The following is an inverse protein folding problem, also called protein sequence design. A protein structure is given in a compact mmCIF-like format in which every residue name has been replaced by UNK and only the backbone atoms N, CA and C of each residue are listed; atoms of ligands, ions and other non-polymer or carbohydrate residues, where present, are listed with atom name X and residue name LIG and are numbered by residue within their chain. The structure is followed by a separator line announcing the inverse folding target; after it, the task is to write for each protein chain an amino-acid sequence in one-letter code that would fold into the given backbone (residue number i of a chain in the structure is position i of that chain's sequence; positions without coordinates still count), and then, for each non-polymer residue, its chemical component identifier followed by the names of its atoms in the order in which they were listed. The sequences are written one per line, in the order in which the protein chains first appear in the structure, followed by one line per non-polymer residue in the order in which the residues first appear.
data_IF_539474205203
#
_entry.id   IF_539474205203
#
_cell.length_a   1.000
_cell.length_b   1.000
_cell.length_c   1.000
_cell.angle_alpha   90.00
_cell.angle_beta   90.00
_cell.angle_gamma   90.00
#
_symmetry.space_group_name_H-M   'P 1'
#
loop_
_entity.id
_entity.type
_entity.pdbx_description
1 polymer ?
#
# COMPACT_ATOMS: atom_id res chain seq x y z
N UNK A 1 24.90 12.92 -6.79
CA UNK A 1 25.18 13.68 -5.52
C UNK A 1 24.25 14.42 -4.82
N UNK A 2 23.41 14.44 -4.17
CA UNK A 2 22.31 14.91 -3.23
C UNK A 2 22.64 14.31 -1.96
N UNK A 3 23.54 13.79 -1.61
CA UNK A 3 23.66 13.52 -0.22
C UNK A 3 24.52 15.13 0.73
N UNK A 4 25.89 14.96 -0.23
CA UNK A 4 26.32 16.50 0.57
C UNK A 4 24.86 17.48 0.89
N UNK A 5 23.66 17.70 0.84
CA UNK A 5 23.02 19.00 0.63
C UNK A 5 21.96 18.81 1.92
N UNK A 6 22.02 17.23 2.29
CA UNK A 6 21.14 17.38 3.74
C UNK A 6 21.94 17.37 4.46
N UNK A 7 23.29 16.86 4.73
CA UNK A 7 24.33 17.28 5.47
C UNK A 7 24.79 18.37 5.93
N UNK A 8 24.26 19.60 4.89
CA UNK A 8 24.83 20.64 4.87
C UNK A 8 23.82 21.35 5.67
N UNK A 9 22.76 21.46 5.35
CA UNK A 9 21.26 21.62 6.06
C UNK A 9 21.23 21.39 7.44
N UNK A 10 21.29 19.53 7.59
CA UNK A 10 21.44 19.44 9.18
C UNK A 10 22.56 20.08 10.03
N UNK A 11 23.81 20.25 9.46
CA UNK A 11 24.54 20.93 10.05
C UNK A 11 24.49 22.68 10.36
N UNK A 12 24.27 23.39 8.95
CA UNK A 12 23.21 24.75 9.66
C UNK A 12 22.23 24.45 10.20
N UNK A 13 21.25 24.09 10.65
CA UNK A 13 20.09 24.07 11.46
C UNK A 13 20.65 23.84 12.50
N UNK A 14 21.37 23.01 13.24
CA UNK A 14 22.14 22.72 14.23
C UNK A 14 23.07 23.98 14.86
N UNK A 15 23.81 24.45 14.05
CA UNK A 15 24.32 25.95 14.28
C UNK A 15 23.66 27.61 14.49
N UNK A 16 22.58 27.28 13.41
CA UNK A 16 21.17 28.04 14.07
C UNK A 16 20.69 27.73 15.47
N UNK A 17 20.27 27.18 15.76
CA UNK A 17 19.66 26.62 16.77
C UNK A 17 20.84 26.75 17.86
N UNK A 18 22.06 25.97 17.86
CA UNK A 18 22.68 26.69 19.00
C UNK A 18 22.93 27.97 19.08
N UNK A 19 23.10 28.98 18.52
CA UNK A 19 23.42 30.25 18.32
C UNK A 19 22.10 31.04 18.87
N UNK A 20 21.01 30.94 18.36
CA UNK A 20 19.34 31.06 18.71
C UNK A 20 19.41 31.56 20.62
N UNK A 21 20.13 30.16 20.71
CA UNK A 21 20.29 29.87 22.44
C UNK A 21 21.49 30.81 23.38
N UNK A 22 22.60 31.24 22.34
CA UNK A 22 23.58 32.15 22.38
C UNK A 22 24.60 31.00 23.35
N UNK A 23 24.71 29.21 22.60
CA UNK A 23 25.44 28.38 23.47
C UNK A 23 26.59 27.87 22.86
N UNK A 24 28.11 28.63 23.37
CA UNK A 24 29.02 28.06 22.41
C UNK A 24 29.18 26.47 22.14
N UNK A 25 30.07 26.38 21.27
CA UNK A 25 30.25 24.73 20.64
C UNK A 25 30.93 24.03 21.73
N UNK A 26 31.65 24.38 23.10
CA UNK A 26 31.97 23.79 24.43
C UNK A 26 30.80 23.55 25.01
N UNK A 27 29.64 24.59 25.31
CA UNK A 27 28.67 24.40 26.05
C UNK A 27 28.04 23.34 25.60
N UNK A 28 27.68 22.74 24.31
CA UNK A 28 26.54 22.09 23.97
C UNK A 28 27.77 20.71 24.01
N UNK A 29 28.82 21.02 23.46
CA UNK A 29 29.77 19.47 23.54
C UNK A 29 29.24 18.93 25.08
N UNK A 30 29.80 19.68 26.26
CA UNK A 30 29.63 19.79 27.71
C UNK A 30 28.49 18.63 27.48
N UNK A 31 27.34 19.74 27.31
CA UNK A 31 25.78 18.67 27.78
C UNK A 31 25.42 17.86 26.94
N UNK A 32 26.08 17.40 25.62
CA UNK A 32 25.81 16.41 24.65
C UNK A 32 26.86 14.94 25.21
N UNK A 33 27.73 15.46 26.00
CA UNK A 33 29.30 14.60 26.06
C UNK A 33 30.27 13.94 25.31
N UNK A 34 30.62 15.20 24.27
CA UNK A 34 30.98 14.69 23.05
C UNK A 34 32.03 15.54 22.82
N UNK A 35 33.38 15.86 22.18
CA UNK A 35 33.96 16.71 21.81
C UNK A 35 33.58 17.92 21.05
N UNK A 36 33.93 18.81 21.88
CA UNK A 36 34.39 20.22 21.07
C UNK A 36 34.35 20.16 19.21
N UNK A 37 34.95 19.04 18.81
CA UNK A 37 35.73 19.28 17.60
C UNK A 37 34.36 18.48 16.90
N UNK A 38 33.84 17.35 17.35
CA UNK A 38 32.62 16.59 16.81
C UNK A 38 31.89 17.46 16.69
N UNK A 39 31.38 18.89 17.72
CA UNK A 39 30.13 19.59 17.34
C UNK A 39 29.95 20.45 16.44
N UNK A 40 31.99 20.73 16.10
CA UNK A 40 31.77 21.77 14.75
C UNK A 40 32.06 20.67 13.56
N UNK A 41 32.23 19.24 13.58
CA UNK A 41 32.39 18.81 12.09
C UNK A 41 30.83 18.90 11.60
N UNK A 42 29.81 18.39 12.84
CA UNK A 42 28.39 18.15 12.60
C UNK A 42 28.29 19.87 12.20
N UNK A 43 28.21 20.83 12.77
CA UNK A 43 27.90 22.54 11.88
C UNK A 43 28.64 22.46 10.34
N UNK A 44 29.28 21.90 10.53
CA UNK A 44 30.00 21.95 9.03
C UNK A 44 29.48 21.09 7.95
N UNK A 45 28.32 20.53 8.34
CA UNK A 45 28.02 19.00 7.44
C UNK A 45 28.86 18.19 7.17
N UNK A 46 29.76 17.63 8.18
CA UNK A 46 31.13 17.02 7.88
C UNK A 46 30.36 15.86 8.87
N UNK A 47 29.75 14.99 8.37
CA UNK A 47 28.77 13.56 9.23
C UNK A 47 29.04 12.45 8.74
N UNK A 48 29.74 12.19 7.93
CA UNK A 48 30.61 10.93 7.78
C UNK A 48 31.42 10.59 8.48
N UNK A 49 30.96 9.59 9.11
CA UNK A 49 31.45 8.09 10.29
C UNK A 49 31.36 8.98 11.34
N UNK A 50 30.58 10.24 11.65
CA UNK A 50 29.78 10.36 13.11
C UNK A 50 28.84 9.03 13.06
N UNK A 51 28.63 8.31 14.61
CA UNK A 51 27.45 7.44 14.94
C UNK A 51 26.29 8.27 15.12
N UNK A 52 25.09 7.71 14.82
CA UNK A 52 23.82 8.60 14.77
C UNK A 52 23.63 8.81 16.05
N UNK A 53 23.74 8.02 17.18
CA UNK A 53 24.05 8.25 18.56
C UNK A 53 24.56 9.57 19.31
N UNK A 54 25.83 9.50 18.70
CA UNK A 54 26.44 11.13 18.77
C UNK A 54 25.33 11.98 17.88
N UNK A 55 24.97 12.18 16.96
CA UNK A 55 24.08 13.20 16.25
C UNK A 55 22.69 13.50 17.15
N UNK A 56 22.65 12.27 17.71
CA UNK A 56 21.08 12.35 18.72
C UNK A 56 21.48 13.04 19.93
N UNK A 57 22.78 13.00 20.84
CA UNK A 57 23.11 13.53 21.68
C UNK A 57 23.37 14.83 21.81
N UNK A 58 24.11 15.47 20.60
CA UNK A 58 24.21 16.80 20.17
C UNK A 58 22.64 17.63 20.42
N UNK A 59 21.61 16.84 19.23
CA UNK A 59 20.55 16.98 18.72
C UNK A 59 19.66 17.77 20.36
N UNK A 60 19.33 16.79 21.25
CA UNK A 60 18.97 16.51 22.25
C UNK A 60 19.40 17.60 23.39
N UNK A 61 21.09 17.98 23.30
CA UNK A 61 21.52 19.24 23.75
C UNK A 61 21.55 20.58 23.14
N UNK A 62 20.94 20.63 21.90
CA UNK A 62 20.13 21.59 21.09
C UNK A 62 18.64 21.55 21.65
N UNK A 63 17.91 20.99 22.28
CA UNK A 63 16.45 20.35 22.54
C UNK A 63 15.97 20.13 21.27
N UNK A 64 16.08 19.68 20.18
CA UNK A 64 15.95 19.05 19.46
C UNK A 64 16.35 17.93 18.99
N UNK A 65 14.84 17.44 18.13
CA UNK A 65 15.13 15.63 17.62
C UNK A 65 15.20 15.75 16.55
N UNK A 66 16.22 14.37 15.79
CA UNK A 66 16.41 14.08 14.22
C UNK A 66 15.63 12.83 14.47
N UNK A 67 14.51 12.57 13.07
CA UNK A 67 14.76 11.27 12.36
C UNK A 67 15.02 11.07 10.94
N UNK A 68 15.23 10.06 11.24
CA UNK A 68 15.89 9.14 10.11
C UNK A 68 15.08 8.29 9.44
N UNK A 69 14.71 8.87 8.08
CA UNK A 69 13.96 8.50 6.78
C UNK A 69 14.88 8.13 6.03
N UNK A 70 14.47 5.89 5.67
CA UNK A 70 15.38 5.86 4.71
C UNK A 70 14.55 6.67 3.33
N UNK A 71 15.58 6.71 2.48
CA UNK A 71 15.47 7.11 0.87
C UNK A 71 15.86 6.01 0.28
N UNK A 72 15.29 5.30 -0.51
CA UNK A 72 15.64 4.17 -1.97
C UNK A 72 16.11 5.27 -3.51
N UNK A 73 16.77 4.80 -4.45
CA UNK A 73 17.41 5.21 -5.11
C UNK A 73 16.20 5.07 -6.23
N UNK A 74 15.04 4.02 -6.07
CA UNK A 74 14.14 3.41 -6.66
C UNK A 74 12.71 4.95 -6.49
N UNK A 75 11.92 4.16 -6.82
CA UNK A 75 9.90 4.60 -6.70
C UNK A 75 10.31 4.79 -4.89
N UNK A 76 10.29 5.61 -4.24
CA UNK A 76 10.03 5.29 -2.97
C UNK A 76 9.09 4.67 -2.62
N UNK A 77 9.43 3.72 -1.24
CA UNK A 77 8.58 3.04 -0.63
C UNK A 77 6.96 3.59 -0.46
N UNK A 78 7.38 4.76 -0.02
CA UNK A 78 5.91 5.44 0.47
C UNK A 78 5.41 5.40 -1.08
N UNK A 79 5.65 6.18 -1.91
CA UNK A 79 4.89 6.17 -3.21
C UNK A 79 4.12 4.17 -3.83
N UNK A 80 5.29 3.42 -3.26
CA UNK A 80 4.70 2.04 -3.44
C UNK A 80 4.02 1.65 -2.89
N UNK A 81 3.84 1.87 -2.11
CA UNK A 81 2.89 1.61 -0.57
C UNK A 81 1.22 3.04 -1.30
N UNK A 82 1.49 4.07 -1.59
CA UNK A 82 0.34 4.70 -1.83
C UNK A 82 -0.47 4.54 -3.25
N UNK A 83 0.74 3.69 -4.60
CA UNK A 83 0.20 3.50 -5.60
C UNK A 83 -0.41 2.13 -5.06
N UNK A 84 0.09 1.26 -3.93
CA UNK A 84 -0.66 0.03 -3.56
C UNK A 84 -1.83 0.04 -2.78
N UNK A 85 -1.95 0.97 -1.89
CA UNK A 85 -3.55 1.34 -1.54
C UNK A 85 -4.41 1.79 -2.18
N UNK A 86 -3.92 2.92 -3.22
CA UNK A 86 -5.00 3.37 -4.28
C UNK A 86 -5.72 2.31 -5.10
N UNK A 87 -4.54 1.49 -5.56
CA UNK A 87 -5.08 0.34 -6.24
C UNK A 87 -6.15 -0.47 -5.47
N UNK A 88 -6.27 -0.73 -4.19
CA UNK A 88 -6.75 -1.84 -2.94
C UNK A 88 -7.95 -0.27 -2.82
N UNK A 89 -8.29 1.00 -2.90
CA UNK A 89 -9.30 1.58 -2.44
C UNK A 89 -10.20 1.46 -4.22
N UNK A 90 -9.50 1.57 -5.46
CA UNK A 90 -9.88 1.53 -6.44
C UNK A 90 -10.88 -0.09 -6.62
N UNK A 91 -9.90 -1.48 -6.27
CA UNK A 91 -10.36 -2.49 -5.78
C UNK A 91 -11.94 -2.57 -4.93
N UNK A 92 -11.71 -2.05 -3.91
CA UNK A 92 -13.10 -1.92 -2.96
C UNK A 92 -13.79 -1.32 -3.56
N UNK A 93 -13.85 -0.43 -4.19
CA UNK A 93 -15.40 0.34 -4.90
C UNK A 93 -15.60 -0.48 -6.06
N UNK A 94 -14.85 -0.83 -7.54
CA UNK A 94 -15.37 -1.50 -8.26
C UNK A 94 -16.29 -3.15 -7.71
N UNK A 95 -15.58 -3.20 -6.14
CA UNK A 95 -16.63 -4.96 -5.86
C UNK A 95 -17.93 -4.60 -5.26
N UNK A 96 -17.81 -2.81 -4.87
CA UNK A 96 -19.51 -2.41 -4.36
C UNK A 96 -20.65 -2.65 -5.31
N UNK A 97 -20.25 -3.06 -6.72
CA UNK A 97 -21.34 -2.62 -8.01
C UNK A 97 -22.48 -1.28 -8.18
N UNK A 98 -22.97 -1.35 -9.01
CA UNK A 98 -23.76 0.15 -9.16
C UNK A 98 -25.35 0.60 -8.61
N UNK A 99 -25.12 -0.47 -7.44
CA UNK A 99 -26.41 0.12 -6.60
C UNK A 99 -25.63 0.97 -5.44
N UNK A 100 -24.68 1.29 -5.29
CA UNK A 100 -24.03 1.87 -4.30
C UNK A 100 -23.46 3.40 -4.87
N UNK A 101 -23.96 4.82 -3.92
CA UNK A 101 -23.20 5.77 -4.14
C UNK A 101 -21.71 5.81 -3.30
N UNK A 102 -20.78 6.08 -3.82
CA UNK A 102 -19.43 6.33 -2.85
C UNK A 102 -18.68 7.35 -3.03
N UNK A 103 -17.81 7.45 -1.75
CA UNK A 103 -17.37 8.80 -1.48
C UNK A 103 -15.81 8.28 -1.14
N UNK A 104 -14.68 8.22 -1.88
CA UNK A 104 -13.67 7.87 -1.50
C UNK A 104 -12.63 9.21 -0.68
N UNK A 105 -12.06 8.72 -0.23
CA UNK A 105 -11.21 9.95 1.16
C UNK A 105 -12.10 10.87 1.95
N UNK A 106 -12.96 10.04 2.26
CA UNK A 106 -14.06 11.06 2.87
C UNK A 106 -13.28 11.60 4.31
N UNK A 107 -13.77 12.65 4.54
CA UNK A 107 -12.86 13.65 6.10
C UNK A 107 -14.34 14.29 6.72
N UNK A 108 -14.45 14.00 8.03
CA UNK A 108 -15.10 14.25 9.17
C UNK A 108 -14.22 15.21 10.08
N UNK A 109 -14.72 16.29 10.08
CA UNK A 109 -14.53 17.23 11.80
C UNK A 109 -16.05 17.27 12.49
N UNK A 110 -16.50 16.57 13.66
CA UNK A 110 -17.33 16.80 14.11
C UNK A 110 -17.20 16.61 16.16
N UNK A 111 -17.40 17.41 16.82
CA UNK A 111 -17.55 17.61 18.02
C UNK A 111 -16.04 17.22 18.89
N UNK A 112 -15.23 17.89 17.69
CA UNK A 112 -13.66 18.26 18.54
C UNK A 112 -12.87 16.29 17.89
N UNK A 113 -13.67 15.44 17.38
CA UNK A 113 -13.52 14.21 16.81
C UNK A 113 -12.95 14.53 14.95
N UNK A 114 -11.69 14.36 14.57
CA UNK A 114 -11.69 14.46 12.80
C UNK A 114 -10.92 12.95 12.65
N UNK A 115 -11.15 13.02 11.53
CA UNK A 115 -10.37 12.21 10.73
C UNK A 115 -10.84 11.50 9.09
N UNK A 116 -10.67 10.67 8.54
CA UNK A 116 -11.15 10.29 7.28
C UNK A 116 -11.27 8.58 7.37
N UNK A 117 -12.03 8.22 6.39
CA UNK A 117 -12.39 7.23 5.77
C UNK A 117 -12.62 6.73 4.46
N UNK A 118 -11.53 6.26 3.79
CA UNK A 118 -10.66 5.82 2.67
C UNK A 118 -11.55 5.82 1.96
N UNK A 119 -12.86 4.76 2.37
CA UNK A 119 -14.44 5.08 1.44
C UNK A 119 -15.56 4.49 2.05
N UNK A 120 -16.45 6.03 2.19
CA UNK A 120 -17.97 6.05 2.47
C UNK A 120 -18.69 5.56 1.31
N UNK A 121 -19.52 4.80 1.23
CA UNK A 121 -20.76 4.13 0.43
C UNK A 121 -22.04 3.99 1.41
N UNK A 122 -23.05 4.34 0.09
CA UNK A 122 -24.29 4.47 0.71
C UNK A 122 -25.30 3.64 0.00
N UNK A 123 -25.97 2.98 0.26
CA UNK A 123 -27.21 1.91 -0.57
C UNK A 123 -28.56 2.42 -0.12
N UNK A 124 -29.46 3.42 -1.10
CA UNK A 124 -30.49 3.96 -0.57
C UNK A 124 -31.68 2.92 -0.59
N UNK A 125 -31.67 1.64 -0.77
CA UNK A 125 -32.60 1.01 -1.05
C UNK A 125 -32.54 0.31 0.26
N UNK A 126 -31.38 -0.08 0.64
CA UNK A 126 -30.93 -0.95 2.19
C UNK A 126 -30.64 0.21 3.42
N UNK A 127 -31.19 1.55 2.97
CA UNK A 127 -30.43 2.58 3.75
C UNK A 127 -28.93 2.28 4.80
N UNK A 128 -28.12 1.27 4.15
CA UNK A 128 -27.29 0.99 4.38
C UNK A 128 -25.93 1.90 4.10
N UNK A 129 -25.30 2.04 5.09
CA UNK A 129 -23.84 3.02 5.59
C UNK A 129 -22.51 1.74 5.46
N UNK A 130 -21.27 1.52 4.30
CA UNK A 130 -20.84 0.99 4.43
C UNK A 130 -19.15 2.05 4.77
N UNK A 131 -18.68 1.23 5.43
CA UNK A 131 -17.33 2.38 6.11
C UNK A 131 -16.54 1.16 5.57
N UNK A 132 -15.35 1.35 4.55
CA UNK A 132 -14.41 0.86 4.43
C UNK A 132 -12.85 1.38 4.43
N UNK A 133 -11.99 0.73 5.72
CA UNK A 133 -10.50 1.33 5.75
C UNK A 133 -9.83 0.32 5.04
N UNK A 134 -8.83 1.04 4.34
CA UNK A 134 -7.82 -0.03 3.18
C UNK A 134 -6.89 0.12 3.94
N UNK A 135 -5.75 -0.87 4.47
CA UNK A 135 -4.42 -0.83 4.46
C UNK A 135 -3.38 -2.23 3.48
N UNK A 136 -2.69 -1.16 2.86
CA UNK A 136 -2.02 -2.21 1.94
C UNK A 136 -1.16 -2.79 2.80
N UNK A 137 -0.84 -2.43 4.52
CA UNK A 137 0.12 -3.47 5.20
C UNK A 137 -0.58 -3.57 6.79
N UNK A 138 -0.35 -3.85 7.87
CA UNK A 138 -0.67 -3.73 8.69
C UNK A 138 0.31 -3.65 9.79
N UNK A 139 0.65 -2.65 9.97
CA UNK A 139 1.66 -2.05 11.13
C UNK A 139 0.95 -1.59 12.52
N UNK A 140 -0.26 -1.20 13.03
CA UNK A 140 -0.57 -1.05 14.02
C UNK A 140 -2.16 -1.45 13.94
N UNK A 141 -2.51 -2.92 14.63
CA UNK A 141 -3.23 -3.36 14.41
C UNK A 141 -4.61 -2.49 15.14
N UNK A 142 -4.16 -2.20 16.58
CA UNK A 142 -4.81 -1.32 17.87
C UNK A 142 -5.24 -0.02 17.42
N UNK A 143 -4.45 0.60 16.76
CA UNK A 143 -4.46 1.92 16.33
C UNK A 143 -6.03 2.26 14.99
N UNK A 144 -5.52 0.89 14.40
CA UNK A 144 -6.59 0.46 12.97
C UNK A 144 -8.09 0.45 13.80
N UNK A 145 -8.16 -0.80 14.92
CA UNK A 145 -9.26 -0.77 15.60
C UNK A 145 -10.31 0.34 16.05
N UNK A 146 -9.20 1.11 17.13
CA UNK A 146 -9.86 2.06 17.82
C UNK A 146 -10.68 3.26 16.39
N UNK A 147 -9.88 3.47 15.10
CA UNK A 147 -10.21 4.45 14.06
C UNK A 147 -11.15 3.96 13.66
N UNK A 148 -11.50 2.76 13.84
CA UNK A 148 -13.04 2.10 12.56
C UNK A 148 -13.87 2.27 13.50
N UNK A 149 -13.84 2.10 15.11
CA UNK A 149 -14.61 2.43 16.11
C UNK A 149 -15.19 3.63 15.95
N UNK A 150 -14.19 4.59 15.96
CA UNK A 150 -14.21 5.84 15.73
C UNK A 150 -15.36 6.34 14.58
N UNK A 151 -14.98 5.62 13.90
CA UNK A 151 -15.64 6.15 12.28
C UNK A 151 -17.39 5.28 12.21
N UNK A 152 -17.05 4.47 12.91
CA UNK A 152 -18.80 4.22 13.21
C UNK A 152 -19.24 4.68 13.98
N UNK A 153 -19.16 5.29 14.96
CA UNK A 153 -19.74 5.99 15.93
C UNK A 153 -19.68 7.29 15.11
N UNK A 154 -19.49 8.19 14.60
CA UNK A 154 -19.47 9.48 14.35
C UNK A 154 -19.80 9.90 13.03
N UNK A 155 -19.49 8.99 11.83
CA UNK A 155 -19.75 8.79 10.24
C UNK A 155 -21.16 8.70 9.82
N UNK A 156 -22.05 8.28 10.34
CA UNK A 156 -23.38 8.05 9.96
C UNK A 156 -24.19 9.14 10.82
N UNK A 157 -24.05 9.85 11.48
CA UNK A 157 -24.29 11.35 11.84
C UNK A 157 -24.00 12.25 11.42
N UNK A 158 -22.95 12.62 10.34
CA UNK A 158 -21.87 13.41 10.09
C UNK A 158 -22.76 13.27 8.29
N UNK A 159 -22.73 12.21 7.72
CA UNK A 159 -23.27 11.79 6.08
C UNK A 159 -24.78 11.87 6.19
N UNK A 160 -25.82 11.70 7.66
CA UNK A 160 -27.25 12.31 7.47
C UNK A 160 -27.23 13.58 7.67
N UNK A 161 -26.58 14.59 8.12
CA UNK A 161 -26.69 15.68 8.15
C UNK A 161 -25.84 16.65 6.49
N UNK A 162 -25.03 16.23 6.37
CA UNK A 162 -24.06 16.68 4.85
C UNK A 162 -25.06 16.17 3.68
N UNK A 163 -25.47 14.94 3.54
CA UNK A 163 -25.95 14.28 2.75
C UNK A 163 -27.38 13.85 2.61
N UNK A 164 -28.03 14.27 4.09
CA UNK A 164 -29.25 13.19 3.75
C UNK A 164 -29.58 11.65 3.92
N UNK A 165 -28.19 10.91 4.13
CA UNK A 165 -27.90 9.82 4.04
C UNK A 165 -28.41 9.26 5.82
N UNK A 166 -30.02 8.59 5.49
CA UNK A 166 -30.14 8.39 6.90
C UNK A 166 -30.17 6.99 6.98
N UNK A 167 -29.14 6.51 7.79
CA UNK A 167 -28.75 5.25 8.00
C UNK A 167 -29.48 4.01 8.99
N UNK A 168 -30.16 2.87 8.44
CA UNK A 168 -30.16 2.05 9.43
C UNK A 168 -29.40 0.95 9.79
N UNK A 169 -28.67 0.68 8.69
CA UNK A 169 -27.61 -0.50 8.85
C UNK A 169 -26.00 0.43 8.47
N UNK A 170 -25.18 -0.33 9.26
CA UNK A 170 -24.06 0.40 9.07
C UNK A 170 -23.27 -1.03 9.21
N UNK A 171 -22.12 -1.12 7.89
CA UNK A 171 -21.16 -2.02 7.97
C UNK A 171 -19.67 -1.47 7.88
N UNK A 172 -18.24 -2.00 9.12
CA UNK A 172 -17.39 -1.78 8.91
C UNK A 172 -16.10 -2.66 8.68
N UNK A 173 -15.88 -2.47 7.68
CA UNK A 173 -14.82 -3.31 6.77
C UNK A 173 -13.24 -2.72 6.83
N UNK A 174 -12.69 -3.96 7.60
CA UNK A 174 -11.21 -3.35 6.90
C UNK A 174 -10.48 -4.12 5.44
N UNK A 175 -10.36 -3.62 4.46
CA UNK A 175 -9.79 -4.32 3.32
C UNK A 175 -8.58 -4.09 3.19
N UNK A 176 -7.71 -5.81 3.12
CA UNK A 176 -6.68 -5.88 3.06
C UNK A 176 -6.33 -6.30 1.90
N UNK A 177 -5.27 -6.40 1.01
CA UNK A 177 -4.76 -7.22 0.19
C UNK A 177 -4.79 -8.86 -0.27
N UNK A 178 -5.52 -9.48 -1.01
CA UNK A 178 -5.48 -11.01 -0.37
C UNK A 178 -4.08 -11.74 -1.09
N UNK A 179 -3.15 -11.14 -0.79
CA UNK A 179 -1.75 -11.96 -0.42
C UNK A 179 -1.85 -13.23 0.71
N UNK A 180 -0.89 -13.62 0.16
CA UNK A 180 -0.10 -14.76 1.64
C UNK A 180 0.71 -14.19 2.92
N UNK A 181 0.71 -12.62 2.61
CA UNK A 181 1.56 -11.79 3.51
C UNK A 181 0.55 -10.99 4.62
N UNK A 182 -0.24 -10.62 3.81
CA UNK A 182 -1.77 -10.05 4.59
C UNK A 182 -2.57 -11.30 5.76
N UNK A 183 -2.80 -12.06 4.79
CA UNK A 183 -3.56 -13.42 5.30
C UNK A 183 -2.69 -14.29 6.60
N UNK A 184 -1.78 -14.15 6.39
CA UNK A 184 -1.09 -14.63 7.65
C UNK A 184 -0.78 -13.90 8.68
N UNK A 185 -0.42 -12.48 8.62
CA UNK A 185 -0.54 -11.36 9.66
C UNK A 185 -1.86 -11.75 10.14
N UNK A 186 -3.11 -11.74 9.43
CA UNK A 186 -4.37 -11.62 10.08
C UNK A 186 -4.66 -13.42 11.18
N UNK A 187 -4.19 -14.38 10.20
CA UNK A 187 -4.02 -15.61 11.04
C UNK A 187 -3.61 -15.54 12.60
N UNK A 188 -2.12 -14.60 12.38
CA UNK A 188 -1.66 -14.74 13.66
C UNK A 188 -2.21 -14.32 14.66
N UNK A 189 -2.77 -13.04 14.34
CA UNK A 189 -3.73 -12.41 15.26
C UNK A 189 -5.20 -12.48 15.55
N UNK A 190 -5.96 -13.75 15.33
CA UNK A 190 -6.82 -14.63 15.17
C UNK A 190 -8.04 -14.01 16.52
N UNK A 191 -7.53 -14.25 17.52
CA UNK A 191 -8.25 -14.00 18.69
C UNK A 191 -8.82 -12.05 18.64
N UNK A 192 -7.80 -11.18 18.13
CA UNK A 192 -8.05 -10.02 18.08
C UNK A 192 -8.89 -9.90 17.09
N UNK A 193 -8.86 -10.59 16.09
CA UNK A 193 -9.66 -10.00 14.91
C UNK A 193 -11.02 -10.83 14.82
N UNK A 194 -11.13 -12.23 15.44
CA UNK A 194 -12.06 -13.05 15.35
C UNK A 194 -13.05 -12.15 16.62
N UNK A 195 -12.68 -11.24 17.38
CA UNK A 195 -13.31 -10.55 18.31
C UNK A 195 -14.00 -9.40 17.77
N UNK A 196 -12.89 -8.52 17.21
CA UNK A 196 -13.27 -6.91 16.48
C UNK A 196 -14.14 -7.20 15.24
N UNK A 197 -13.71 -8.08 14.55
CA UNK A 197 -14.17 -8.14 12.63
C UNK A 197 -14.30 -9.70 12.29
N UNK A 198 -15.89 -10.14 13.16
CA UNK A 198 -15.83 -11.40 12.84
C UNK A 198 -16.00 -12.27 11.47
N UNK A 199 -16.68 -11.24 10.80
CA UNK A 199 -16.48 -11.50 9.01
C UNK A 199 -15.58 -11.62 8.39
N UNK A 200 -15.62 -12.67 7.87
CA UNK A 200 -14.85 -12.46 6.29
C UNK A 200 -15.43 -12.10 4.99
N UNK A 201 -14.31 -12.20 3.89
CA UNK A 201 -14.93 -11.67 2.66
C UNK A 201 -15.85 -12.42 2.15
N UNK A 202 -16.28 -13.46 2.43
CA UNK A 202 -17.40 -14.14 1.89
C UNK A 202 -18.75 -13.33 2.69
N UNK A 203 -18.62 -13.27 3.85
CA UNK A 203 -19.78 -12.43 4.74
C UNK A 203 -19.65 -11.06 4.42
N UNK A 204 -18.67 -10.67 3.88
CA UNK A 204 -18.64 -9.39 3.38
C UNK A 204 -19.51 -9.39 2.19
N UNK A 205 -18.99 -9.93 1.11
CA UNK A 205 -19.20 -9.72 -0.28
C UNK A 205 -21.06 -10.29 -0.13
N UNK A 206 -21.49 -11.43 0.69
CA UNK A 206 -22.84 -11.60 0.75
C UNK A 206 -23.61 -10.03 1.53
N UNK A 207 -23.05 -9.81 2.29
CA UNK A 207 -23.45 -8.41 2.65
C UNK A 207 -23.80 -7.00 1.76
N UNK A 208 -22.62 -7.03 1.13
CA UNK A 208 -22.60 -5.84 -0.28
C UNK A 208 -23.75 -5.88 -1.01
N UNK A 209 -24.07 -7.24 -1.10
CA UNK A 209 -25.17 -7.75 -2.57
C UNK A 209 -26.37 -6.99 -1.62
N UNK A 210 -26.58 -7.74 -0.10
CA UNK A 210 -27.96 -7.45 0.15
C UNK A 210 -27.58 -7.22 1.93
N UNK A 211 -27.33 -5.94 1.86
CA UNK A 211 -27.03 -5.19 3.47
C UNK A 211 -28.31 -5.65 4.08
N UNK A 212 -28.02 -6.05 5.34
CA UNK A 212 -28.91 -6.78 6.34
C UNK A 212 -28.60 -6.73 7.58
N UNK A 213 -28.83 -6.01 8.62
CA UNK A 213 -27.79 -5.97 9.81
C UNK A 213 -26.41 -5.45 9.96
N UNK A 214 -26.12 -5.19 11.11
CA UNK A 214 -24.74 -4.70 11.38
C UNK A 214 -23.65 -5.71 10.82
N UNK A 215 -22.36 -5.06 10.35
CA UNK A 215 -21.06 -5.70 9.40
C UNK A 215 -20.04 -5.29 10.33
N UNK A 216 -18.79 -6.10 10.91
CA UNK A 216 -18.13 -6.09 11.18
C UNK A 216 -17.03 -6.83 10.42
N UNK A 217 -15.74 -6.71 9.77
CA UNK A 217 -15.35 -7.85 8.60
C UNK A 217 -14.33 -7.23 8.37
N UNK A 218 -13.23 -8.49 7.84
CA UNK A 218 -12.53 -8.64 6.71
C UNK A 218 -12.38 -8.67 5.32
N UNK A 219 -12.21 -7.53 4.56
CA UNK A 219 -12.28 -8.37 3.62
C UNK A 219 -10.89 -8.30 2.41
N UNK A 220 -10.88 -9.31 1.80
CA UNK A 220 -9.67 -9.15 0.97
C UNK A 220 -9.88 -9.14 -0.38
N UNK A 221 -9.17 -8.35 -0.83
CA UNK A 221 -9.39 -7.92 -2.21
C UNK A 221 -8.28 -8.32 -3.02
N UNK A 222 -8.12 -9.17 -4.11
CA UNK A 222 -7.38 -9.44 -5.00
C UNK A 222 -6.96 -7.77 -5.92
N UNK A 223 -5.40 -7.82 -5.81
CA UNK A 223 -5.30 -6.87 -6.85
C UNK A 223 -5.11 -6.64 -8.46
N UNK A 224 -5.79 -5.43 -9.24
CA UNK A 224 -5.93 -5.95 -10.17
C UNK A 224 -4.83 -6.24 -10.98
N UNK A 225 -3.71 -6.29 -10.83
CA UNK A 225 -2.83 -6.89 -11.34
C UNK A 225 -2.21 -8.53 -11.15
N UNK A 226 -2.88 -9.39 -10.11
CA UNK A 226 -2.85 -10.40 -9.91
C UNK A 226 -3.90 -11.56 -10.96
N UNK A 227 -5.07 -11.19 -11.88
CA UNK A 227 -5.80 -11.06 -12.64
C UNK A 227 -5.21 -11.57 -14.09
N UNK A 228 -4.03 -11.82 -14.42
CA UNK A 228 -3.11 -12.28 -15.71
C UNK A 228 -2.31 -13.27 -15.65
N UNK A 229 -2.37 -14.20 -14.77
CA UNK A 229 -1.81 -15.31 -14.66
C UNK A 229 -3.00 -16.56 -14.64
N UNK A 230 -3.60 -16.75 -15.88
CA UNK A 230 -4.45 -18.11 -16.23
C UNK A 230 -3.21 -19.08 -16.45
N UNK A 231 -2.53 -19.93 -15.22
CA UNK A 231 -1.75 -21.30 -15.59
C UNK A 231 -2.31 -21.50 -16.94
N UNK A 232 -2.17 -21.95 -17.55
CA UNK A 232 -2.44 -22.56 -18.91
C UNK A 232 -2.20 -24.11 -18.73
N UNK A 233 -3.00 -24.68 -17.94
CA UNK A 233 -2.99 -26.30 -18.00
C UNK A 233 -2.35 -27.11 -18.91
N UNK A 234 -1.55 -27.24 -19.29
CA UNK A 234 -0.92 -28.11 -20.36
C UNK A 234 0.35 -28.01 -21.31
N UNK A 235 1.37 -28.19 -21.27
CA UNK A 235 2.52 -27.75 -21.83
C UNK A 235 3.99 -27.82 -20.82
N UNK A 236 4.64 -29.43 -21.04
CA UNK A 236 5.86 -29.87 -20.36
C UNK A 236 6.63 -29.25 -21.49
N UNK A 237 7.31 -28.17 -21.24
CA UNK A 237 8.61 -27.32 -22.28
C UNK A 237 9.87 -27.62 -21.23
N UNK A 238 10.18 -28.63 -22.13
CA UNK A 238 11.87 -28.84 -21.61
C UNK A 238 12.34 -28.06 -22.08
N UNK A 239 12.96 -27.36 -20.50
CA UNK A 239 13.93 -26.60 -20.72
C UNK A 239 15.26 -26.63 -21.59
N UNK A 240 15.96 -26.37 -22.67
CA UNK A 240 16.85 -26.24 -23.24
C UNK A 240 18.13 -25.55 -22.56
N UNK A 241 18.97 -25.94 -22.12
CA UNK A 241 20.17 -25.28 -21.86
C UNK A 241 21.36 -25.15 -23.40
N UNK A 242 21.67 -23.68 -23.28
CA UNK A 242 22.24 -23.37 -24.06
C UNK A 242 23.67 -23.66 -23.98
N UNK A 243 24.18 -24.21 -24.93
CA UNK A 243 25.41 -24.94 -25.10
C UNK A 243 26.03 -26.17 -25.63
N UNK A 244 25.46 -26.86 -26.19
CA UNK A 244 26.36 -27.67 -27.20
C UNK A 244 26.04 -27.58 -29.27
N UNK A 245 27.59 -27.75 -29.44
CA UNK A 245 27.62 -26.97 -30.90
C UNK A 245 27.02 -28.31 -31.45
N UNK A 246 26.37 -27.98 -33.00
CA UNK A 246 25.66 -29.04 -34.00
C UNK A 246 27.09 -29.80 -34.86
N UNK A 247 26.41 -31.32 -34.77
CA UNK A 247 27.52 -31.85 -35.88
C UNK A 247 26.72 -31.87 -37.10
N UNK A 248 26.94 -31.23 -37.94
CA UNK A 248 26.42 -31.57 -39.64
C UNK A 248 27.13 -32.86 -40.46
N UNK A 249 25.78 -33.83 -40.64
CA UNK A 249 25.71 -34.69 -41.51
C UNK A 249 24.66 -34.23 -42.86
N UNK A 250 25.61 -33.82 -43.97
CA UNK A 250 25.52 -35.36 -44.89
C UNK A 250 24.59 -34.79 -45.78
N UNK A 251 25.04 -33.74 -46.93
CA UNK A 251 23.73 -34.08 -48.18
C UNK A 251 23.93 -35.35 -49.01
N UNK A 252 23.19 -36.50 -49.12
CA UNK A 252 23.00 -36.75 -50.73
C UNK A 252 21.90 -36.43 -51.49
N UNK A 253 21.42 -36.18 -53.04
CA UNK A 253 19.94 -36.19 -53.43
C UNK A 253 20.10 -37.94 -54.34
N UNK A 254 18.46 -37.88 -54.56
CA UNK A 254 17.85 -38.32 -55.97
C UNK A 254 16.55 -38.23 -56.16
N UNK A 255 16.06 -38.15 -57.20
CA UNK A 255 15.89 -38.01 -58.61
C UNK A 255 14.38 -38.56 -58.13
N UNK A 256 13.44 -37.66 -58.84
CA UNK A 256 12.52 -37.94 -60.28
C UNK A 256 11.05 -38.35 -60.49
N UNK A 257 10.50 -38.22 -61.00
CA UNK A 257 9.25 -38.41 -61.87
C UNK A 257 8.40 -38.00 -61.63
N UNK A 258 7.81 -36.80 -62.24
CA UNK A 258 6.60 -36.79 -63.15
C UNK A 258 5.38 -37.74 -63.15
N UNK A 259 4.49 -36.78 -63.34
CA UNK A 259 2.75 -37.08 -64.03
C UNK A 259 1.47 -36.62 -63.46
N UNK A 260 1.04 -36.20 -63.49
CA UNK A 260 0.32 -35.67 -64.73
C UNK A 260 -1.74 -35.44 -64.57
N UNK A 261 -1.64 -34.04 -64.93
CA UNK A 261 -2.87 -33.51 -65.72
C UNK A 261 -4.29 -33.99 -65.03
N UNK A 262 -4.81 -32.78 -65.27
CA UNK A 262 -5.90 -32.79 -65.15
C UNK A 262 -6.93 -32.50 -64.51
N UNK A 263 -8.27 -31.67 -64.65
CA UNK A 263 -9.71 -31.09 -64.12
C UNK A 263 -10.15 -30.34 -63.43
N UNK A 264 -10.09 -29.30 -63.93
CA UNK A 264 -11.24 -28.45 -64.00
C UNK A 264 -13.17 -28.90 -64.50
N UNK A 265 -14.04 -28.64 -64.65
CA UNK A 265 -14.50 -27.21 -64.15
C UNK A 265 -15.88 -27.17 -63.52
N UNK A 266 -16.18 -26.04 -62.91
CA UNK A 266 -17.66 -25.41 -62.89
C UNK A 266 -18.82 -26.11 -62.25
N UNK A 267 -19.61 -24.80 -61.63
CA UNK A 267 -20.83 -24.45 -61.71
C UNK A 267 -22.09 -25.28 -60.99
N UNK A 268 -22.80 -24.80 -60.15
CA UNK A 268 -23.65 -23.08 -60.39
C UNK A 268 -24.66 -23.06 -59.54
N UNK A 269 -25.10 -22.38 -58.74
CA UNK A 269 -26.75 -22.53 -58.22
C UNK A 269 -27.16 -23.04 -57.25
N UNK A 270 -27.47 -22.20 -55.97
CA UNK A 270 -28.80 -21.44 -55.56
C UNK A 270 -28.40 -20.79 -54.34
#
# INVERSE_FOLDING_TARGET
MIWGMDDLRLGSFARAERRRRRLRQVDVATQAGVSRQTVARLERGCIDGLPVATIRLICRALDTSIQLAPRTRGPEPDRLLDARHARLVQAAIAALGPGWAVVPEYTFNRYGERGSVDVVAWQPAAQALLLIEVKSELRDVQATLRAMDTRVRVVPGVVASERGWRTQTVGSVLALPADSTARRAVARLEGVFGAALPARTVEVRRWVRRPAGRLRGIWFLADARTVSVVRNPGGRGRIRRPGEPGRTLGVSPSTGRKGGLQGSPAVDRR
#
